data_IF_433603237762
#
_entry.id   IF_433603237762
#
_cell.length_a   1.000
_cell.length_b   1.000
_cell.length_c   1.000
_cell.angle_alpha   90.00
_cell.angle_beta   90.00
_cell.angle_gamma   90.00
#
_symmetry.space_group_name_H-M   'P 1'
#
loop_
_entity.id
_entity.type
_entity.pdbx_description
1 polymer ?
#
# COMPACT_ATOMS: atom_id res chain seq x y z
N UNK A 1 -3.44 -8.80 -15.10
CA UNK A 1 -4.60 -7.68 -14.75
C UNK A 1 -3.96 -6.67 -13.12
N UNK A 2 -3.23 -6.32 -13.80
CA UNK A 2 -2.48 -5.33 -12.81
C UNK A 2 -3.89 -4.22 -12.13
N UNK A 3 -3.55 -4.70 -10.97
CA UNK A 3 -4.71 -4.06 -9.67
C UNK A 3 -4.42 -3.01 -9.80
N UNK A 4 -5.55 -1.88 -9.83
CA UNK A 4 -5.19 -0.16 -9.37
C UNK A 4 -5.11 0.15 -7.58
N UNK A 5 -4.27 0.64 -7.80
CA UNK A 5 -3.92 1.44 -6.43
C UNK A 5 -5.05 2.24 -5.81
N UNK A 6 -5.51 1.93 -4.70
CA UNK A 6 -6.80 3.05 -4.57
C UNK A 6 -6.19 4.63 -4.16
N UNK A 7 -7.18 5.50 -4.40
CA UNK A 7 -7.06 6.31 -4.91
C UNK A 7 -7.44 7.70 -3.92
N UNK A 8 -7.39 8.64 -3.09
CA UNK A 8 -7.96 9.61 -2.93
C UNK A 8 -9.01 10.58 -3.51
N UNK A 9 -10.68 9.93 -3.36
CA UNK A 9 -11.27 10.92 -4.35
C UNK A 9 -11.56 12.45 -3.69
N UNK A 10 -11.95 13.36 -4.32
CA UNK A 10 -11.68 14.69 -3.78
C UNK A 10 -13.36 15.00 -3.55
N UNK A 11 -13.76 14.94 -2.20
CA UNK A 11 -14.60 15.55 -1.17
C UNK A 11 -14.85 14.62 0.23
N UNK A 12 -16.10 15.17 0.94
CA UNK A 12 -16.30 14.35 2.25
C UNK A 12 -16.83 12.73 2.03
N UNK A 13 -15.12 12.19 2.39
CA UNK A 13 -15.35 10.88 2.67
C UNK A 13 -14.01 10.01 1.69
N UNK A 14 -13.76 10.89 1.03
CA UNK A 14 -12.78 9.86 0.04
C UNK A 14 -11.16 9.73 0.70
N UNK A 15 -11.10 9.97 2.14
CA UNK A 15 -10.13 9.91 3.03
C UNK A 15 -10.68 8.54 3.45
N UNK A 16 -12.06 8.03 4.30
CA UNK A 16 -12.26 7.31 4.81
C UNK A 16 -12.50 6.08 3.68
N UNK A 17 -12.78 6.73 2.97
CA UNK A 17 -12.91 5.15 1.75
C UNK A 17 -11.72 4.97 1.28
N UNK A 18 -10.62 5.31 1.28
CA UNK A 18 -9.44 5.09 1.06
C UNK A 18 -9.21 4.31 2.23
N UNK A 19 -8.70 4.91 3.46
CA UNK A 19 -8.77 3.95 4.39
C UNK A 19 -9.09 2.47 4.85
N UNK A 20 -10.66 2.63 4.17
CA UNK A 20 -11.42 0.94 4.20
C UNK A 20 -10.55 0.17 3.02
N UNK A 21 -10.36 0.45 1.83
CA UNK A 21 -9.85 0.09 0.86
C UNK A 21 -8.27 -0.23 1.57
N UNK A 22 -7.21 0.46 1.68
CA UNK A 22 -6.12 -0.18 2.66
C UNK A 22 -6.46 -1.37 3.55
N UNK A 23 -7.04 -1.42 4.26
CA UNK A 23 -7.46 -2.45 5.15
C UNK A 23 -7.48 -3.91 4.63
N UNK A 24 -8.09 -4.32 3.55
CA UNK A 24 -8.56 -5.39 2.69
C UNK A 24 -6.82 -6.14 1.90
N UNK A 25 -6.15 -5.31 1.92
CA UNK A 25 -4.86 -6.09 1.77
C UNK A 25 -4.05 -6.42 2.96
N UNK A 26 -3.62 -7.75 2.83
CA UNK A 26 -3.16 -8.78 3.30
C UNK A 26 -1.88 -8.29 3.91
N UNK A 27 -0.96 -8.26 5.53
CA UNK A 27 -0.19 -8.33 5.99
C UNK A 27 1.07 -9.49 5.45
N UNK A 28 2.05 -9.19 4.87
CA UNK A 28 2.63 -10.11 4.79
C UNK A 28 3.73 -10.57 5.70
N UNK A 29 3.88 -11.65 5.89
CA UNK A 29 5.04 -12.11 6.92
C UNK A 29 6.44 -12.03 6.55
N UNK A 30 7.34 -11.77 7.29
CA UNK A 30 8.74 -11.57 7.11
C UNK A 30 9.47 -11.99 5.73
N UNK A 31 9.14 -13.51 5.93
CA UNK A 31 9.82 -14.44 4.33
C UNK A 31 9.15 -13.60 2.90
N UNK A 32 7.49 -13.48 3.35
CA UNK A 32 7.03 -13.31 1.88
C UNK A 32 7.66 -11.87 1.44
N UNK A 33 8.23 -10.89 2.35
CA UNK A 33 9.05 -9.61 1.97
C UNK A 33 9.99 -9.91 1.42
N UNK A 34 10.74 -10.41 2.16
CA UNK A 34 11.96 -11.13 1.56
C UNK A 34 12.03 -11.87 -0.38
N UNK A 35 10.99 -12.95 -0.19
CA UNK A 35 10.71 -13.44 -1.42
C UNK A 35 10.34 -12.10 -2.58
N UNK A 36 9.15 -11.71 -2.05
CA UNK A 36 8.61 -10.68 -3.34
C UNK A 36 9.86 -9.40 -3.44
N UNK A 37 10.70 -8.86 -2.65
CA UNK A 37 11.48 -8.23 -3.27
C UNK A 37 12.94 -8.46 -3.69
N UNK A 38 13.49 -9.86 -3.28
CA UNK A 38 14.19 -10.76 -4.56
C UNK A 38 13.33 -10.54 -5.89
N UNK A 39 12.27 -11.05 -5.92
CA UNK A 39 11.63 -11.42 -6.91
C UNK A 39 11.58 -10.44 -7.83
N UNK A 40 11.51 -9.07 -7.29
CA UNK A 40 11.39 -7.49 -7.95
C UNK A 40 12.46 -7.30 -8.23
N UNK A 41 13.93 -7.60 -7.51
CA UNK A 41 15.64 -6.89 -7.96
C UNK A 41 15.73 -8.47 -8.83
N UNK A 42 15.24 -9.03 -9.27
CA UNK A 42 16.35 -10.35 -9.82
C UNK A 42 15.53 -10.41 -11.16
N UNK A 43 14.19 -10.05 -11.49
CA UNK A 43 12.98 -10.38 -12.37
C UNK A 43 12.69 -9.21 -13.12
N UNK A 44 12.70 -7.88 -11.92
CA UNK A 44 11.66 -6.96 -12.69
C UNK A 44 10.33 -7.24 -12.59
N UNK A 45 10.02 -8.23 -11.07
CA UNK A 45 8.51 -8.31 -11.18
C UNK A 45 7.54 -7.22 -10.34
N UNK A 46 6.71 -6.63 -11.38
CA UNK A 46 6.01 -5.70 -11.24
C UNK A 46 5.05 -5.70 -10.02
N UNK A 47 4.81 -7.28 -10.02
CA UNK A 47 3.58 -8.02 -9.65
C UNK A 47 4.17 -8.03 -8.08
N UNK A 48 5.18 -8.32 -7.80
CA UNK A 48 5.97 -8.56 -6.67
C UNK A 48 6.16 -7.33 -6.08
N UNK A 49 6.41 -6.23 -6.19
CA UNK A 49 6.64 -5.17 -5.95
C UNK A 49 4.86 -4.13 -5.79
N UNK A 50 3.83 -4.52 -6.74
CA UNK A 50 2.91 -4.15 -6.44
C UNK A 50 2.74 -4.76 -5.23
N UNK A 51 2.31 -5.96 -4.69
CA UNK A 51 1.76 -6.88 -3.36
C UNK A 51 2.79 -6.29 -2.26
N UNK A 52 4.47 -6.21 -2.20
CA UNK A 52 4.58 -5.26 -1.32
C UNK A 52 4.40 -3.86 -0.96
N UNK A 53 3.85 -3.12 -1.87
CA UNK A 53 3.44 -1.65 -1.35
C UNK A 53 2.11 -1.76 -0.95
N UNK A 54 1.30 -2.62 -1.41
CA UNK A 54 -0.09 -2.72 -1.26
C UNK A 54 -0.15 -2.94 0.41
N UNK A 55 0.31 -4.33 0.65
CA UNK A 55 1.18 -4.53 2.10
C UNK A 55 0.77 -3.94 2.97
N UNK A 56 1.68 -2.61 2.70
CA UNK A 56 2.17 -1.80 3.46
C UNK A 56 1.46 -0.21 3.85
N UNK A 57 0.56 0.07 3.12
CA UNK A 57 -0.54 0.94 2.73
C UNK A 57 -0.80 1.47 4.07
N UNK A 58 -0.99 0.87 4.97
CA UNK A 58 -1.54 1.02 6.42
C UNK A 58 -0.73 1.75 7.06
N UNK A 59 0.51 1.08 6.76
CA UNK A 59 1.93 1.79 7.58
C UNK A 59 1.58 3.34 7.03
N UNK A 60 1.68 3.40 6.05
CA UNK A 60 2.54 4.93 5.01
C UNK A 60 1.22 5.91 5.64
N UNK A 61 0.06 5.35 5.87
CA UNK A 61 -1.21 6.30 6.28
C UNK A 61 -1.32 6.40 7.34
N UNK A 62 -1.06 5.71 8.43
CA UNK A 62 -0.74 6.07 9.87
C UNK A 62 0.64 6.94 10.37
N UNK A 63 1.68 6.60 9.41
CA UNK A 63 2.74 7.95 9.49
C UNK A 63 1.86 9.31 8.95
N UNK A 64 1.59 9.44 7.49
CA UNK A 64 1.16 10.36 6.88
C UNK A 64 -0.01 11.59 8.04
N UNK A 65 -0.99 10.49 8.63
CA UNK A 65 -1.51 11.10 9.39
C UNK A 65 -1.02 11.65 10.61
N UNK A 66 0.11 11.77 11.25
CA UNK A 66 0.65 12.23 11.99
C UNK A 66 1.01 13.32 11.53
N UNK A 67 1.54 13.79 10.38
CA UNK A 67 1.87 15.40 9.68
C UNK A 67 0.60 15.65 9.40
N UNK A 68 -0.51 15.61 9.57
CA UNK A 68 -1.84 16.19 9.65
C UNK A 68 -1.69 18.21 10.26
N UNK A 69 -2.11 18.79 9.73
CA UNK A 69 -1.82 20.21 9.68
C UNK A 69 -0.34 20.67 9.36
N UNK A 70 0.14 20.13 9.57
CA UNK A 70 2.14 20.52 9.06
C UNK A 70 1.91 21.04 7.96
N UNK A 71 0.94 21.60 7.19
CA UNK A 71 0.99 21.83 6.10
C UNK A 71 0.48 23.37 4.99
#
# INVERSE_FOLDING_TARGET
MAQSLPSIVSGEGGLSRYLEEIRRFPMLQPQEEYMLAKRYAEHEDTTAAHKLVTSHLRLVAKIAMGYRGYG
#
